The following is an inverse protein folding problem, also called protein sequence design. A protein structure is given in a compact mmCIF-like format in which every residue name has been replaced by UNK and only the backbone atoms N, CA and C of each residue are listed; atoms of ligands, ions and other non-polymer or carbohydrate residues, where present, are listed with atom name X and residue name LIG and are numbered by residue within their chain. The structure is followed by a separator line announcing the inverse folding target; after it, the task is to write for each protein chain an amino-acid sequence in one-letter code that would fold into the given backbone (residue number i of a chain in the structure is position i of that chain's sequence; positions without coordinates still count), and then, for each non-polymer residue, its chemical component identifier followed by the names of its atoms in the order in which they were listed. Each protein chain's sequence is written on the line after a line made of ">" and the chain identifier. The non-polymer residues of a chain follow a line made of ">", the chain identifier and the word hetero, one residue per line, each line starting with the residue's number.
data_IF_974746380254
#
_entry.id   IF_974746380254
#
_cell.length_a   1.000
_cell.length_b   1.000
_cell.length_c   1.000
_cell.angle_alpha   90.00
_cell.angle_beta   90.00
_cell.angle_gamma   90.00
#
_symmetry.space_group_name_H-M   'P 1'
#
loop_
_entity.id
_entity.type
_entity.pdbx_description
1 polymer ?
#
# COMPACT_ATOMS: atom_id res chain seq x y z
N UNK A 1 19.38 6.74 -96.40
CA UNK A 1 19.74 7.04 -95.04
C UNK A 1 20.27 6.11 -94.90
N UNK A 2 21.89 6.46 -94.06
CA UNK A 2 22.42 5.28 -93.52
C UNK A 2 22.52 4.78 -92.31
N UNK A 3 22.44 3.43 -92.56
CA UNK A 3 21.99 2.56 -91.27
C UNK A 3 22.87 3.29 -89.51
N UNK A 4 24.30 4.15 -90.12
CA UNK A 4 25.05 4.42 -88.96
C UNK A 4 24.34 5.65 -87.98
N UNK A 5 23.52 6.71 -89.03
CA UNK A 5 22.58 7.59 -88.75
C UNK A 5 21.37 7.55 -87.24
N UNK A 6 21.16 6.22 -87.83
CA UNK A 6 19.81 6.05 -87.03
C UNK A 6 21.03 5.27 -86.16
N UNK A 7 21.46 4.71 -85.42
CA UNK A 7 22.01 4.36 -84.35
C UNK A 7 22.95 5.44 -83.14
N UNK A 8 23.86 6.44 -83.91
CA UNK A 8 23.83 7.78 -83.39
C UNK A 8 22.21 8.18 -82.51
N UNK A 9 21.73 8.53 -82.95
CA UNK A 9 20.13 9.66 -82.40
C UNK A 9 19.17 8.29 -81.53
N UNK A 10 19.44 6.84 -81.65
CA UNK A 10 19.11 5.92 -80.74
C UNK A 10 19.65 6.06 -79.40
N UNK A 11 21.09 6.17 -79.59
CA UNK A 11 22.10 6.60 -78.70
C UNK A 11 21.77 7.42 -77.52
N UNK A 12 21.59 8.60 -78.51
CA UNK A 12 21.73 9.80 -77.74
C UNK A 12 20.13 10.11 -76.82
N UNK A 13 19.30 9.23 -77.08
CA UNK A 13 17.93 8.92 -76.50
C UNK A 13 17.84 8.48 -75.43
N UNK A 14 18.87 7.35 -75.62
CA UNK A 14 18.72 6.69 -74.20
C UNK A 14 19.56 7.44 -73.17
N UNK A 15 20.53 8.32 -73.47
CA UNK A 15 21.12 9.25 -72.28
C UNK A 15 20.19 10.50 -71.64
N UNK A 16 19.38 10.66 -72.13
CA UNK A 16 18.36 11.27 -71.09
C UNK A 16 17.16 10.87 -70.83
N UNK A 17 17.11 9.53 -69.96
CA UNK A 17 16.76 9.45 -68.92
C UNK A 17 16.84 10.51 -67.44
N UNK A 18 16.13 11.27 -67.60
CA UNK A 18 16.20 12.09 -66.29
C UNK A 18 16.29 11.06 -64.94
N UNK A 19 16.92 10.89 -64.56
CA UNK A 19 16.91 10.42 -63.09
C UNK A 19 16.55 11.20 -62.22
N UNK A 20 15.28 10.97 -61.83
CA UNK A 20 14.10 11.51 -61.02
C UNK A 20 14.78 11.92 -59.72
N UNK A 21 15.07 12.44 -59.29
CA UNK A 21 15.30 12.15 -57.62
C UNK A 21 14.42 11.33 -56.63
N UNK A 22 14.92 9.94 -56.67
CA UNK A 22 13.95 9.10 -55.45
C UNK A 22 14.03 10.57 -54.21
N UNK A 23 13.22 11.26 -53.33
CA UNK A 23 13.10 11.92 -52.69
C UNK A 23 13.17 10.59 -51.63
N UNK A 24 14.14 9.71 -51.27
CA UNK A 24 14.03 9.14 -49.84
C UNK A 24 13.78 9.82 -48.91
N UNK A 25 12.83 9.41 -48.26
CA UNK A 25 12.67 10.40 -47.00
C UNK A 25 13.44 9.79 -45.99
N UNK A 26 14.52 10.19 -45.19
CA UNK A 26 15.41 9.91 -44.30
C UNK A 26 14.74 10.46 -43.22
N UNK A 27 13.86 9.26 -42.41
CA UNK A 27 13.55 9.20 -40.90
C UNK A 27 14.37 9.27 -40.12
N UNK A 28 14.95 9.64 -39.42
CA UNK A 28 15.84 9.88 -38.29
C UNK A 28 14.81 9.52 -36.97
N UNK A 29 15.34 8.78 -36.25
CA UNK A 29 14.45 8.31 -34.77
C UNK A 29 15.70 8.80 -34.17
N UNK A 30 15.45 9.58 -32.38
CA UNK A 30 16.00 9.71 -31.60
C UNK A 30 15.40 9.23 -30.26
N UNK A 31 16.18 8.46 -30.02
CA UNK A 31 15.14 7.99 -28.89
C UNK A 31 15.78 8.48 -27.21
N UNK A 32 14.81 8.90 -26.73
CA UNK A 32 15.09 9.50 -25.32
C UNK A 32 14.95 8.57 -24.11
N UNK A 33 16.35 7.83 -23.40
CA UNK A 33 15.75 7.57 -22.30
C UNK A 33 15.76 8.26 -21.11
N UNK A 34 15.02 8.40 -20.44
CA UNK A 34 15.20 9.05 -18.66
C UNK A 34 14.77 7.94 -18.19
N UNK A 35 15.41 8.28 -16.90
CA UNK A 35 14.83 7.53 -15.39
C UNK A 35 14.50 8.46 -14.62
N UNK A 36 13.76 8.30 -14.18
CA UNK A 36 12.99 8.95 -12.78
C UNK A 36 13.09 8.36 -11.42
N UNK A 37 13.54 9.25 -10.39
CA UNK A 37 13.66 8.35 -9.44
C UNK A 37 12.12 7.78 -8.48
N UNK A 38 12.18 6.94 -8.11
CA UNK A 38 10.91 6.26 -7.21
C UNK A 38 11.28 7.28 -6.04
N UNK A 39 9.72 7.80 -5.98
CA UNK A 39 9.47 8.26 -4.66
C UNK A 39 8.28 7.98 -3.71
N UNK A 40 8.89 6.85 -2.87
CA UNK A 40 7.65 6.51 -1.99
C UNK A 40 7.53 7.41 -1.04
N UNK A 41 6.13 7.53 -0.61
CA UNK A 41 5.38 8.05 0.32
C UNK A 41 4.42 7.92 0.35
N UNK A 42 3.30 7.93 1.41
CA UNK A 42 1.67 7.76 1.68
C UNK A 42 1.17 8.47 2.91
N UNK A 43 0.34 9.00 2.53
CA UNK A 43 -0.63 9.49 3.54
C UNK A 43 -1.63 9.14 4.37
N UNK A 44 -1.70 8.79 5.78
CA UNK A 44 -2.83 8.37 6.58
C UNK A 44 -3.43 9.51 7.40
N UNK A 45 -5.08 8.95 7.12
CA UNK A 45 -6.00 9.65 7.63
C UNK A 45 -7.29 8.90 7.97
N UNK A 46 -7.70 9.05 9.29
CA UNK A 46 -7.03 9.81 10.41
C UNK A 46 -5.86 9.07 11.29
N UNK A 47 -5.13 9.66 11.75
CA UNK A 47 -3.70 9.27 12.45
C UNK A 47 -4.11 8.89 14.01
N UNK A 48 -5.41 9.00 14.51
CA UNK A 48 -5.80 9.05 15.60
C UNK A 48 -6.92 8.12 16.12
N UNK A 49 -7.10 7.37 16.63
CA UNK A 49 -8.27 6.50 17.46
C UNK A 49 -8.33 6.48 18.62
N UNK A 50 -9.07 7.32 19.48
CA UNK A 50 -9.45 7.60 20.88
C UNK A 50 -10.82 6.98 21.11
N UNK A 51 -10.28 5.76 22.00
CA UNK A 51 -11.44 5.17 21.76
C UNK A 51 -12.23 5.07 23.40
N UNK A 52 -11.20 6.10 24.18
CA UNK A 52 -11.91 6.63 25.72
C UNK A 52 -11.79 5.68 27.18
N UNK A 53 -12.78 5.78 27.89
CA UNK A 53 -12.56 4.51 28.81
C UNK A 53 -12.86 3.32 28.51
N UNK A 54 -12.17 1.60 28.40
CA UNK A 54 -12.59 0.72 27.73
C UNK A 54 -12.88 -0.51 28.97
N UNK A 55 -13.77 -1.64 28.65
CA UNK A 55 -14.08 -2.03 29.58
C UNK A 55 -13.37 -3.54 29.22
N UNK A 56 -12.89 -4.70 30.48
CA UNK A 56 -11.96 -5.87 29.54
C UNK A 56 -12.94 -6.75 29.62
N UNK A 57 -11.91 -7.29 28.27
CA UNK A 57 -12.65 -8.51 27.23
C UNK A 57 -13.73 -7.51 26.32
N UNK A 58 -13.47 -6.65 25.79
CA UNK A 58 -14.26 -5.86 25.03
C UNK A 58 -14.33 -5.93 23.49
N UNK A 59 -14.64 -5.99 23.03
CA UNK A 59 -14.56 -5.62 21.65
C UNK A 59 -14.79 -3.76 20.79
N UNK A 60 -13.54 -3.66 20.60
CA UNK A 60 -14.08 -2.20 19.78
C UNK A 60 -13.63 -2.05 18.78
N UNK A 61 -14.99 -1.43 17.90
CA UNK A 61 -14.51 -1.45 16.22
C UNK A 61 -14.67 -0.02 15.57
N UNK A 62 -14.19 0.54 14.58
CA UNK A 62 -14.20 1.49 14.07
C UNK A 62 -15.41 1.10 12.46
N UNK A 63 -15.40 2.25 12.17
CA UNK A 63 -16.29 1.87 10.50
C UNK A 63 -15.10 1.24 9.13
N UNK A 64 -15.74 0.42 8.74
CA UNK A 64 -14.67 -0.27 7.73
C UNK A 64 -13.98 0.60 7.08
N UNK A 65 -14.50 1.94 6.76
CA UNK A 65 -14.13 2.63 6.16
C UNK A 65 -13.23 4.19 6.90
N UNK A 66 -13.22 3.99 8.10
CA UNK A 66 -12.63 5.03 8.92
C UNK A 66 -11.60 5.28 8.77
N UNK A 67 -10.52 4.63 8.34
CA UNK A 67 -8.98 5.16 8.07
C UNK A 67 -8.97 4.76 6.10
N UNK A 68 -7.91 6.16 5.65
CA UNK A 68 -7.86 5.90 4.20
C UNK A 68 -6.43 6.06 4.35
N UNK A 69 -5.65 5.05 3.52
CA UNK A 69 -4.21 5.09 3.09
C UNK A 69 -4.03 5.69 1.91
N UNK A 70 -3.01 6.91 1.18
CA UNK A 70 -3.34 7.36 0.03
C UNK A 70 -1.92 7.61 -0.13
N UNK A 71 -1.42 7.19 -1.87
CA UNK A 71 -0.11 6.63 -2.25
C UNK A 71 -0.09 8.53 -3.02
N UNK A 72 0.54 9.25 -1.90
CA UNK A 72 1.76 10.55 -2.24
C UNK A 72 2.75 10.92 -2.93
N UNK A 73 3.34 9.46 -3.34
CA UNK A 73 4.22 9.28 -3.84
C UNK A 73 4.31 8.90 -5.54
N UNK A 74 5.21 8.87 -6.56
CA UNK A 74 5.38 8.28 -7.78
C UNK A 74 5.64 6.98 -7.62
N UNK A 75 5.42 6.47 -7.52
CA UNK A 75 5.31 4.75 -7.55
C UNK A 75 4.49 3.74 -7.18
N UNK A 76 4.33 2.44 -7.53
CA UNK A 76 3.11 2.09 -7.15
C UNK A 76 4.03 0.99 -5.90
N UNK A 77 2.93 0.97 -4.24
CA UNK A 77 3.10 0.38 -3.37
C UNK A 77 2.33 -0.05 -3.03
N UNK A 78 2.81 -1.15 -2.24
CA UNK A 78 2.43 -2.20 -1.73
C UNK A 78 2.24 -2.02 -0.02
N UNK A 79 0.97 -1.99 0.85
CA UNK A 79 0.77 -1.36 1.89
C UNK A 79 0.71 -2.32 3.39
N UNK A 80 1.96 -2.31 3.77
CA UNK A 80 2.05 -3.64 5.00
C UNK A 80 1.19 -2.34 6.61
N UNK A 81 1.49 -3.29 7.46
CA UNK A 81 0.66 -2.83 8.71
C UNK A 81 1.55 -3.65 9.86
N UNK A 82 1.73 -2.97 11.00
CA UNK A 82 2.17 -4.01 12.33
C UNK A 82 1.83 -3.25 13.20
N UNK A 83 1.81 -3.53 14.53
CA UNK A 83 1.28 -3.45 15.83
C UNK A 83 2.18 -3.67 16.57
N UNK A 84 2.50 -2.67 17.86
CA UNK A 84 3.21 -2.92 19.33
C UNK A 84 2.83 -3.20 20.28
N UNK A 85 3.14 -3.97 21.45
CA UNK A 85 2.99 -3.86 22.89
C UNK A 85 2.26 -2.93 23.16
N UNK A 86 0.99 -2.73 23.92
CA UNK A 86 0.23 -1.75 24.28
C UNK A 86 1.29 -0.88 25.72
N UNK A 87 1.61 0.22 26.03
CA UNK A 87 2.16 0.91 26.77
C UNK A 87 1.27 1.51 27.87
N UNK A 88 1.51 2.22 29.15
CA UNK A 88 1.42 3.11 29.62
C UNK A 88 1.90 4.10 29.63
N UNK A 89 0.96 5.30 29.32
CA UNK A 89 1.73 6.59 29.02
C UNK A 89 2.35 7.47 29.82
N UNK A 90 2.14 7.29 30.90
CA UNK A 90 3.15 7.30 32.64
C UNK A 90 4.35 6.29 32.82
N UNK A 91 3.65 5.02 32.41
CA UNK A 91 5.26 4.31 32.46
C UNK A 91 5.14 2.97 31.68
N UNK A 92 5.81 3.16 30.66
CA UNK A 92 6.19 2.41 29.34
C UNK A 92 6.70 0.87 29.72
N UNK A 93 7.59 0.55 30.95
CA UNK A 93 8.25 -0.56 31.32
C UNK A 93 6.75 -1.58 31.79
N UNK A 94 5.04 -0.76 31.95
CA UNK A 94 3.90 -1.57 32.25
C UNK A 94 3.20 -1.94 31.22
N UNK A 95 3.13 -3.28 30.37
CA UNK A 95 2.54 -3.24 28.80
C UNK A 95 1.65 -4.37 28.81
N UNK A 96 0.03 -4.06 28.12
CA UNK A 96 -0.32 -5.39 27.38
C UNK A 96 0.20 -5.79 26.15
N UNK A 97 0.34 -7.28 26.04
CA UNK A 97 1.42 -8.01 24.66
C UNK A 97 0.65 -8.07 23.61
N UNK A 98 0.67 -7.25 22.52
CA UNK A 98 -0.08 -8.21 21.40
C UNK A 98 0.08 -9.21 21.07
N UNK A 99 -1.44 -10.15 20.86
CA UNK A 99 -1.67 -11.20 20.34
C UNK A 99 -1.31 -11.27 19.12
N UNK A 100 -0.57 -12.60 19.09
CA UNK A 100 0.06 -12.81 17.67
C UNK A 100 -1.08 -13.96 16.86
N UNK A 101 -1.74 -14.45 17.29
CA UNK A 101 -3.38 -15.48 17.11
C UNK A 101 -4.32 -14.42 17.16
N UNK A 102 -4.89 -13.15 17.67
CA UNK A 102 -6.25 -12.82 17.48
C UNK A 102 -7.04 -13.22 18.88
N UNK A 103 -6.63 -13.78 19.30
CA UNK A 103 -7.30 -13.90 20.85
C UNK A 103 -6.19 -13.35 21.97
N UNK A 104 -7.58 -13.13 22.69
CA UNK A 104 -6.94 -12.17 23.95
C UNK A 104 -6.99 -13.18 25.09
N UNK A 105 -5.32 -12.52 26.17
CA UNK A 105 -6.08 -13.04 27.57
C UNK A 105 -6.16 -12.47 28.65
N UNK A 106 -4.96 -12.89 29.64
CA UNK A 106 -4.89 -11.81 30.92
C UNK A 106 -3.05 -10.80 30.09
N UNK A 107 -3.77 -9.48 30.33
CA UNK A 107 -2.52 -8.52 30.01
C UNK A 107 -2.54 -8.66 28.55
N UNK A 108 -2.80 -9.33 27.60
CA UNK A 108 -3.21 -9.60 26.03
C UNK A 108 -3.91 -9.17 25.71
N UNK A 109 -3.81 -8.18 24.55
CA UNK A 109 -5.39 -7.65 23.26
C UNK A 109 -4.54 -7.96 22.01
N UNK A 110 -5.87 -7.34 21.37
CA UNK A 110 -5.77 -8.56 20.03
C UNK A 110 -6.21 -6.93 19.20
N UNK A 111 -5.37 -7.17 17.86
CA UNK A 111 -5.62 -5.92 16.63
C UNK A 111 -6.20 -6.47 15.58
N UNK A 112 -6.50 -6.09 14.64
CA UNK A 112 -7.02 -6.94 13.47
C UNK A 112 -7.05 -5.42 12.86
N UNK A 113 -7.54 -5.34 11.02
CA UNK A 113 -8.12 -4.54 10.88
C UNK A 113 -9.09 -5.31 9.49
N UNK A 114 -10.10 -4.61 8.74
CA UNK A 114 -10.67 -5.49 7.78
C UNK A 114 -10.80 -3.75 6.68
N UNK A 115 -11.03 -4.59 5.29
CA UNK A 115 -10.49 -3.53 4.05
C UNK A 115 -12.26 -3.48 3.75
N UNK A 116 -12.14 -1.97 3.59
CA UNK A 116 -13.68 -1.57 3.31
C UNK A 116 -14.20 -2.22 2.03
N UNK A 117 -15.34 -2.59 1.87
CA UNK A 117 -16.13 -3.64 1.05
C UNK A 117 -16.00 -5.33 1.37
N UNK A 118 -15.04 -5.55 2.34
CA UNK A 118 -15.37 -7.09 2.64
C UNK A 118 -16.73 -7.01 3.76
N UNK A 119 -16.53 -8.63 3.90
CA UNK A 119 -17.65 -9.31 4.73
C UNK A 119 -17.40 -8.20 6.21
N UNK A 120 -18.75 -7.97 6.68
CA UNK A 120 -18.43 -7.03 8.01
C UNK A 120 -17.77 -7.82 9.48
N UNK A 121 -18.14 -9.47 9.28
CA UNK A 121 -17.09 -9.97 10.13
C UNK A 121 -16.08 -10.44 10.47
N UNK A 122 -15.10 -10.05 9.24
CA UNK A 122 -13.78 -10.94 8.91
C UNK A 122 -12.71 -9.94 8.91
N UNK A 123 -11.78 -10.11 10.43
CA UNK A 123 -10.52 -9.24 10.75
C UNK A 123 -9.26 -10.11 10.42
N UNK A 124 -8.58 -8.90 9.75
CA UNK A 124 -7.50 -9.90 9.56
C UNK A 124 -6.40 -9.33 10.66
N UNK A 125 -5.98 -10.00 11.35
CA UNK A 125 -4.78 -9.88 12.35
C UNK A 125 -3.97 -9.11 12.50
N UNK A 126 -3.61 -8.37 13.30
CA UNK A 126 -2.51 -7.56 13.21
C UNK A 126 -1.63 -8.15 14.37
N UNK A 127 0.11 -8.25 14.26
CA UNK A 127 0.92 -8.78 14.86
C UNK A 127 2.35 -7.63 14.93
N UNK A 128 3.42 -7.97 16.05
CA UNK A 128 4.45 -7.34 16.05
C UNK A 128 5.41 -7.55 14.52
N UNK A 129 4.85 -8.06 13.82
CA UNK A 129 5.55 -8.32 12.28
C UNK A 129 4.79 -7.66 11.05
N UNK A 130 5.59 -6.97 10.59
CA UNK A 130 5.20 -6.21 9.17
C UNK A 130 4.82 -7.16 8.41
N UNK A 131 3.08 -7.11 7.71
CA UNK A 131 2.99 -7.78 7.06
C UNK A 131 2.08 -7.46 6.11
N UNK A 132 1.91 -7.53 4.55
CA UNK A 132 1.43 -6.86 3.70
C UNK A 132 -0.52 -7.25 3.78
N UNK A 133 -1.08 -5.68 3.64
CA UNK A 133 -2.49 -5.74 3.62
C UNK A 133 -2.82 -6.47 2.64
N UNK A 134 -4.00 -7.14 3.03
CA UNK A 134 -4.95 -7.97 2.03
C UNK A 134 -5.89 -8.18 2.55
N UNK A 135 -7.03 -7.82 1.40
CA UNK A 135 -8.37 -8.72 1.79
C UNK A 135 -8.21 -10.06 2.06
N UNK A 136 -8.86 -11.05 2.28
CA UNK A 136 -9.47 -12.18 2.85
C UNK A 136 -9.32 -12.92 1.65
N UNK A 137 -8.57 -14.10 1.54
CA UNK A 137 -8.71 -14.56 0.12
C UNK A 137 -8.60 -13.98 -1.29
N UNK A 138 -8.03 -12.70 -1.15
CA UNK A 138 -7.65 -11.87 -2.47
C UNK A 138 -6.40 -11.11 -2.92
N UNK A 139 -6.09 -10.75 -3.73
CA UNK A 139 -4.47 -10.01 -3.71
C UNK A 139 -4.20 -8.81 -2.70
N UNK A 140 -3.33 -8.66 -2.67
CA UNK A 140 -2.48 -7.59 -1.37
C UNK A 140 -3.26 -6.44 -2.16
N UNK A 141 -3.25 -5.54 -1.10
CA UNK A 141 -3.18 -3.86 -1.46
C UNK A 141 -2.30 -3.32 -1.67
N UNK A 142 -2.63 -2.95 -3.48
CA UNK A 142 -1.92 -2.56 -4.03
C UNK A 142 -2.20 -0.98 -4.57
N UNK A 143 -1.57 0.43 -4.45
CA UNK A 143 -1.88 1.61 -4.79
C UNK A 143 -1.31 2.20 -5.74
N UNK A 144 -2.11 1.73 -7.44
CA UNK A 144 -0.67 2.07 -8.14
C UNK A 144 -0.23 3.22 -8.64
N UNK A 145 -1.25 4.17 -9.13
CA UNK A 145 -0.87 5.48 -9.30
C UNK A 145 -1.01 6.06 -7.90
N UNK A 146 -0.45 7.67 -8.21
CA UNK A 146 -0.27 8.62 -7.43
C UNK A 146 -1.69 9.31 -7.26
N UNK A 147 -1.92 9.28 -6.22
CA UNK A 147 -3.16 9.92 -5.21
C UNK A 147 -4.62 8.44 -5.07
N UNK A 148 -4.34 7.22 -5.47
CA UNK A 148 -4.79 5.92 -5.30
C UNK A 148 -4.76 5.87 -4.08
N UNK A 149 -6.26 5.57 -2.98
CA UNK A 149 -6.50 5.19 -2.17
C UNK A 149 -7.20 4.25 -2.02
N UNK A 150 -7.06 3.81 -0.97
CA UNK A 150 -7.90 2.35 -0.27
C UNK A 150 -8.19 2.77 1.31
N UNK A 151 -9.12 2.56 1.79
CA UNK A 151 -10.01 2.73 2.93
C UNK A 151 -10.05 1.11 3.86
N UNK A 152 -9.69 1.41 5.55
CA UNK A 152 -9.78 0.29 6.14
C UNK A 152 -10.24 0.77 7.45
N UNK A 153 -10.92 -0.20 8.19
CA UNK A 153 -11.35 0.10 10.02
C UNK A 153 -10.44 -0.63 10.22
N UNK A 154 -10.37 -0.24 11.82
CA UNK A 154 -9.68 -1.13 12.45
C UNK A 154 -10.73 -1.48 14.06
N UNK A 155 -10.27 -2.66 14.56
CA UNK A 155 -10.64 -3.88 15.84
C UNK A 155 -9.85 -3.97 16.76
N UNK A 156 -9.85 -3.74 17.99
CA UNK A 156 -9.31 -3.60 19.31
C UNK A 156 -10.33 -4.88 20.18
N UNK A 157 -9.57 -6.32 20.55
CA UNK A 157 -10.20 -6.94 21.42
C UNK A 157 -9.61 -6.31 22.93
N UNK A 158 -10.08 -6.04 24.01
CA UNK A 158 -9.21 -5.70 25.05
C UNK A 158 -8.88 -6.97 25.91
N UNK A 159 -7.84 -6.72 26.88
CA UNK A 159 -7.26 -7.97 27.52
C UNK A 159 -8.41 -8.95 28.45
N UNK A 160 -8.35 -9.51 29.02
CA UNK A 160 -9.07 -10.25 30.05
C UNK A 160 -8.95 -9.95 31.36
N UNK A 161 -9.90 -9.32 32.18
CA UNK A 161 -9.77 -9.31 33.39
C UNK A 161 -9.07 -10.73 34.29
N UNK A 162 -8.34 -9.97 35.15
CA UNK A 162 -7.81 -11.00 36.09
C UNK A 162 -8.20 -11.01 37.08
N UNK A 163 -9.19 -12.36 37.51
CA UNK A 163 -9.74 -12.77 38.85
C UNK A 163 -9.19 -13.50 39.27
N UNK A 164 -7.80 -13.71 39.96
CA UNK A 164 -7.20 -14.22 41.28
C UNK A 164 -7.78 -14.14 42.32
N UNK A 165 -8.01 -15.41 43.13
CA UNK A 165 -9.20 -15.66 44.23
C UNK A 165 -8.57 -14.82 45.04
N UNK A 166 -9.07 -13.86 45.56
CA UNK A 166 -8.75 -12.96 46.36
C UNK A 166 -8.09 -11.45 46.44
N UNK A 167 -7.46 -11.22 44.86
CA UNK A 167 -6.55 -10.30 45.04
C UNK A 167 -6.97 -9.26 43.67
N UNK A 168 -6.98 -8.04 43.70
CA UNK A 168 -7.52 -6.89 43.42
C UNK A 168 -7.34 -7.11 41.79
N UNK A 169 -8.30 -6.94 40.85
CA UNK A 169 -7.97 -6.85 39.05
C UNK A 169 -7.05 -6.22 38.99
N UNK A 170 -6.07 -6.70 37.97
CA UNK A 170 -5.28 -6.36 37.32
C UNK A 170 -5.51 -5.69 35.87
N UNK A 171 -6.98 -5.30 35.56
CA UNK A 171 -7.34 -4.54 34.09
C UNK A 171 -6.69 -2.77 34.55
N UNK A 172 -6.00 -2.33 34.90
CA UNK A 172 -5.16 -0.95 35.21
C UNK A 172 -6.12 -0.24 34.84
N UNK A 173 -7.00 0.16 35.78
CA UNK A 173 -8.53 1.14 35.50
C UNK A 173 -7.68 2.49 35.79
N UNK A 174 -8.07 3.34 35.08
CA UNK A 174 -7.88 4.76 35.27
C UNK A 174 -6.75 5.51 35.02
N UNK A 175 -5.65 4.83 33.90
CA UNK A 175 -4.65 4.93 33.19
C UNK A 175 -4.61 5.03 31.81
N UNK A 176 -4.35 6.15 31.18
CA UNK A 176 -4.56 5.48 29.55
C UNK A 176 -3.08 4.90 28.97
N UNK A 177 -3.66 4.06 28.21
CA UNK A 177 -2.85 3.01 27.59
C UNK A 177 -2.50 3.81 26.28
N UNK A 178 -1.25 3.67 25.41
CA UNK A 178 -1.08 3.81 24.03
C UNK A 178 -0.86 2.63 23.38
N UNK A 179 -1.41 2.37 22.40
CA UNK A 179 -1.22 1.48 21.16
C UNK A 179 -1.04 2.22 19.62
N UNK A 180 0.50 1.48 19.40
CA UNK A 180 1.20 2.31 18.29
C UNK A 180 1.06 0.90 17.03
N UNK A 181 -0.19 1.59 15.78
CA UNK A 181 0.09 0.57 14.17
C UNK A 181 0.75 1.44 14.02
N UNK A 182 1.78 1.01 13.08
CA UNK A 182 2.49 1.48 11.98
C UNK A 182 1.96 0.76 10.45
N UNK A 183 1.54 1.69 9.91
CA UNK A 183 0.98 1.58 8.50
C UNK A 183 2.41 2.31 7.56
N UNK A 184 2.88 1.13 6.29
CA UNK A 184 3.81 1.29 6.11
C UNK A 184 3.87 1.09 4.25
N UNK A 185 4.28 1.62 3.51
CA UNK A 185 4.77 1.69 2.04
C UNK A 185 6.00 0.98 1.66
N UNK A 186 6.05 0.06 0.85
CA UNK A 186 7.06 -0.35 0.14
C UNK A 186 7.05 -0.95 -1.48
N UNK A 187 8.22 -0.25 -2.34
CA UNK A 187 8.09 -0.17 -3.65
C UNK A 187 7.59 -1.64 -4.33
N UNK A 188 6.68 -1.26 -5.54
CA UNK A 188 6.66 -2.57 -6.14
C UNK A 188 7.31 -3.10 -7.37
#
# INVERSE_FOLDING_TARGET
>A
MNMRTISIVLLIALALVPCLPTLAEDNGTVTVTMLTDKHIEITLEPTEWNIGDVEPNTEYVTSPTWCTVTNSGNCAVDIHIEGEDAVWVDSPATKWTLSGNGDNAQSTYALGYHIAYDDADSYTIITTSDTQMQKENEDPIRLIDSNDSKQFGLRLLTPKADFLAGEVEYFYGGREMKIIITVSAVAN
#
